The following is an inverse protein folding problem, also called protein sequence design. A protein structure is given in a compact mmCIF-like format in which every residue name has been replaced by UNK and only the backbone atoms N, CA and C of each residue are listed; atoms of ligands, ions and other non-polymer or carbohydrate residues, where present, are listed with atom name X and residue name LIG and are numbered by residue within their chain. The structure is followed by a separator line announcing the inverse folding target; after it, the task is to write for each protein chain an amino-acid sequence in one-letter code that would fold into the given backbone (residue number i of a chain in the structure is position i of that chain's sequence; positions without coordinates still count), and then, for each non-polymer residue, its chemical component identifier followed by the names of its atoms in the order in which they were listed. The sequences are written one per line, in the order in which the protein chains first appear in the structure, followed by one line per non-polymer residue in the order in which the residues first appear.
data_IF_198787303516
#
_entry.id   IF_198787303516
#
_cell.length_a   1.000
_cell.length_b   1.000
_cell.length_c   1.000
_cell.angle_alpha   90.00
_cell.angle_beta   90.00
_cell.angle_gamma   90.00
#
_symmetry.space_group_name_H-M   'P 1'
#
loop_
_entity.id
_entity.type
_entity.pdbx_description
1 polymer ?
2 polymer ?
3 non-polymer ?
4 water ?
#
# COMPACT_ATOMS: atom_id res chain seq x y z
N UNK A 1 12.22 10.09 7.73
CA UNK A 1 13.23 9.38 6.95
C UNK A 1 12.58 8.43 5.95
N UNK A 2 13.06 8.44 4.71
CA UNK A 2 12.53 7.59 3.64
C UNK A 2 12.98 6.15 3.79
N UNK A 3 12.06 5.27 4.19
CA UNK A 3 12.39 3.86 4.42
C UNK A 3 11.41 2.90 3.75
N UNK A 4 11.23 1.73 4.36
CA UNK A 4 10.29 0.72 3.86
C UNK A 4 9.37 0.24 4.98
N UNK A 5 8.40 -0.60 4.61
CA UNK A 5 7.38 -1.06 5.55
C UNK A 5 7.99 -1.85 6.71
N UNK A 6 9.06 -2.58 6.41
CA UNK A 6 9.74 -3.41 7.42
C UNK A 6 10.20 -2.58 8.61
N UNK A 7 10.75 -1.39 8.34
CA UNK A 7 11.23 -0.52 9.39
C UNK A 7 10.10 0.17 10.14
N UNK A 8 9.04 0.50 9.41
CA UNK A 8 7.88 1.17 9.99
C UNK A 8 7.16 0.24 10.97
N UNK A 9 7.07 -1.04 10.61
CA UNK A 9 6.52 -2.04 11.50
C UNK A 9 7.33 -2.12 12.79
N UNK A 10 8.65 -2.21 12.65
CA UNK A 10 9.55 -2.26 13.80
C UNK A 10 9.44 -0.98 14.63
N UNK A 11 9.23 0.15 13.95
CA UNK A 11 9.06 1.44 14.60
C UNK A 11 7.83 1.42 15.50
N UNK A 12 6.71 0.97 14.95
CA UNK A 12 5.47 0.84 15.71
C UNK A 12 5.64 -0.09 16.91
N UNK A 13 6.26 -1.23 16.69
CA UNK A 13 6.44 -2.23 17.75
C UNK A 13 7.26 -1.68 18.91
N UNK A 14 8.26 -0.86 18.60
CA UNK A 14 9.10 -0.28 19.63
C UNK A 14 8.43 0.91 20.30
N UNK A 15 7.81 1.77 19.50
CA UNK A 15 7.17 2.98 20.01
C UNK A 15 5.93 2.67 20.84
N UNK A 16 5.20 1.63 20.47
CA UNK A 16 3.93 1.32 21.13
C UNK A 16 3.99 0.07 21.99
N UNK A 17 5.19 -0.42 22.27
CA UNK A 17 5.40 -1.60 23.09
C UNK A 17 4.54 -2.79 22.65
N UNK A 18 4.43 -2.99 21.35
CA UNK A 18 3.65 -4.09 20.79
C UNK A 18 4.53 -5.17 20.19
N UNK A 19 4.08 -6.41 20.27
CA UNK A 19 4.73 -7.50 19.56
C UNK A 19 3.83 -7.96 18.41
N UNK A 20 4.32 -8.89 17.60
CA UNK A 20 3.59 -9.35 16.42
C UNK A 20 2.21 -9.88 16.77
N UNK A 21 2.10 -10.55 17.92
CA UNK A 21 0.85 -11.15 18.36
C UNK A 21 -0.19 -10.07 18.70
N UNK A 22 0.29 -8.94 19.23
CA UNK A 22 -0.59 -7.82 19.56
C UNK A 22 -1.24 -7.26 18.31
N UNK A 23 -0.42 -7.03 17.29
CA UNK A 23 -0.86 -6.47 16.03
C UNK A 23 -1.89 -7.35 15.34
N UNK A 24 -1.65 -8.66 15.39
CA UNK A 24 -2.59 -9.62 14.83
C UNK A 24 -3.96 -9.54 15.49
N UNK A 25 -3.98 -9.50 16.82
CA UNK A 25 -5.21 -9.37 17.57
C UNK A 25 -6.00 -8.12 17.19
N UNK A 26 -5.29 -7.02 17.00
CA UNK A 26 -5.92 -5.77 16.62
C UNK A 26 -6.46 -5.82 15.19
N UNK A 27 -5.83 -6.63 14.35
CA UNK A 27 -6.20 -6.71 12.95
C UNK A 27 -7.43 -7.59 12.73
N UNK A 28 -7.72 -8.46 13.70
CA UNK A 28 -8.79 -9.44 13.57
C UNK A 28 -10.15 -8.85 13.14
N UNK A 29 -10.60 -7.76 13.78
CA UNK A 29 -11.87 -7.22 13.27
C UNK A 29 -11.73 -6.64 11.88
N UNK A 30 -10.57 -6.08 11.57
CA UNK A 30 -10.34 -5.46 10.27
C UNK A 30 -10.10 -6.51 9.18
N UNK A 31 -9.60 -7.67 9.57
CA UNK A 31 -9.44 -8.78 8.65
C UNK A 31 -10.80 -9.22 8.12
N UNK A 32 -11.77 -9.33 9.04
CA UNK A 32 -13.14 -9.68 8.68
C UNK A 32 -13.80 -8.55 7.90
N UNK A 33 -13.50 -7.32 8.29
CA UNK A 33 -14.13 -6.13 7.73
C UNK A 33 -13.71 -5.90 6.28
N UNK A 34 -12.42 -6.07 6.00
CA UNK A 34 -11.88 -5.79 4.67
C UNK A 34 -11.79 -7.06 3.83
N UNK A 35 -11.95 -8.21 4.46
CA UNK A 35 -11.82 -9.49 3.78
C UNK A 35 -10.37 -9.82 3.46
N UNK A 36 -9.46 -9.26 4.25
CA UNK A 36 -8.04 -9.47 4.05
C UNK A 36 -7.42 -10.22 5.22
N UNK A 37 -6.97 -11.44 4.98
CA UNK A 37 -6.39 -12.26 6.05
C UNK A 37 -4.89 -12.06 6.19
N UNK A 38 -4.40 -12.25 7.42
CA UNK A 38 -2.99 -12.08 7.74
C UNK A 38 -2.57 -13.05 8.83
N UNK A 39 -1.74 -14.03 8.47
CA UNK A 39 -1.28 -15.04 9.41
C UNK A 39 -0.06 -14.56 10.18
N UNK A 40 0.29 -15.28 11.26
CA UNK A 40 1.45 -14.92 12.07
C UNK A 40 2.74 -15.06 11.29
N UNK A 41 2.83 -16.12 10.50
CA UNK A 41 4.03 -16.39 9.70
C UNK A 41 4.24 -15.32 8.63
N UNK A 42 3.15 -14.90 7.97
CA UNK A 42 3.26 -13.90 6.93
C UNK A 42 3.58 -12.52 7.49
N UNK A 43 3.11 -12.25 8.71
CA UNK A 43 3.44 -10.98 9.37
C UNK A 43 4.91 -11.01 9.83
N UNK A 44 5.36 -12.18 10.28
CA UNK A 44 6.75 -12.35 10.65
C UNK A 44 7.66 -12.07 9.47
N UNK A 45 7.21 -12.46 8.28
CA UNK A 45 7.97 -12.23 7.05
C UNK A 45 8.06 -10.75 6.71
N UNK A 46 6.97 -10.02 6.95
CA UNK A 46 6.96 -8.57 6.69
C UNK A 46 7.94 -7.86 7.61
N UNK A 47 7.93 -8.23 8.88
CA UNK A 47 8.84 -7.65 9.86
C UNK A 47 10.29 -7.99 9.56
N UNK A 48 10.53 -9.26 9.22
CA UNK A 48 11.88 -9.73 8.91
C UNK A 48 12.30 -9.40 7.48
N UNK A 49 11.47 -8.61 6.81
CA UNK A 49 11.75 -8.10 5.46
C UNK A 49 11.98 -9.24 4.45
N UNK A 50 11.28 -10.35 4.66
CA UNK A 50 11.36 -11.48 3.74
C UNK A 50 10.54 -11.17 2.49
N UNK A 51 9.33 -10.67 2.69
CA UNK A 51 8.49 -10.25 1.58
C UNK A 51 7.87 -8.90 1.89
N UNK A 52 7.63 -8.10 0.84
CA UNK A 52 6.98 -6.81 1.01
C UNK A 52 5.47 -6.95 0.86
N UNK A 53 4.71 -6.47 1.84
CA UNK A 53 3.24 -6.53 1.81
C UNK A 53 2.66 -5.77 0.64
N UNK A 54 1.64 -6.34 -0.01
CA UNK A 54 0.98 -5.68 -1.13
C UNK A 54 -0.05 -4.66 -0.65
N UNK A 55 -0.76 -4.07 -1.61
CA UNK A 55 -1.75 -3.03 -1.33
C UNK A 55 -2.74 -3.44 -0.23
N UNK A 56 -3.29 -4.64 -0.35
CA UNK A 56 -4.27 -5.16 0.59
C UNK A 56 -3.76 -5.19 2.03
N UNK A 57 -2.61 -5.82 2.23
CA UNK A 57 -2.05 -5.99 3.58
C UNK A 57 -1.59 -4.66 4.16
N UNK A 58 -1.14 -3.74 3.30
CA UNK A 58 -0.81 -2.38 3.75
C UNK A 58 -2.05 -1.71 4.31
N UNK A 59 -3.14 -1.79 3.54
CA UNK A 59 -4.42 -1.23 3.95
C UNK A 59 -4.85 -1.82 5.29
N UNK A 60 -4.70 -3.13 5.44
CA UNK A 60 -5.10 -3.83 6.65
C UNK A 60 -4.35 -3.35 7.89
N UNK A 61 -3.03 -3.29 7.79
CA UNK A 61 -2.20 -2.90 8.91
C UNK A 61 -2.32 -1.42 9.23
N UNK A 62 -2.53 -0.60 8.20
CA UNK A 62 -2.72 0.83 8.39
C UNK A 62 -3.95 1.12 9.22
N UNK A 63 -5.09 0.56 8.80
CA UNK A 63 -6.35 0.76 9.52
C UNK A 63 -6.30 0.14 10.91
N UNK A 64 -5.57 -0.98 11.03
CA UNK A 64 -5.39 -1.66 12.31
C UNK A 64 -4.59 -0.82 13.30
N UNK A 65 -3.48 -0.27 12.84
CA UNK A 65 -2.61 0.54 13.69
C UNK A 65 -3.07 1.99 13.76
N UNK A 66 -4.02 2.35 12.90
CA UNK A 66 -4.55 3.70 12.87
C UNK A 66 -3.55 4.71 12.36
N UNK A 67 -2.85 4.36 11.29
CA UNK A 67 -1.82 5.23 10.72
C UNK A 67 -2.02 5.40 9.21
N UNK A 68 -1.26 6.32 8.62
CA UNK A 68 -1.30 6.58 7.20
C UNK A 68 -0.64 5.47 6.40
N UNK A 69 -1.30 5.05 5.32
CA UNK A 69 -0.77 4.02 4.44
C UNK A 69 0.56 4.45 3.85
N UNK A 70 0.66 5.73 3.49
CA UNK A 70 1.88 6.28 2.92
C UNK A 70 3.02 6.19 3.92
N UNK A 71 2.72 6.44 5.19
CA UNK A 71 3.73 6.37 6.23
C UNK A 71 4.17 4.93 6.46
N UNK A 72 3.21 4.01 6.39
CA UNK A 72 3.48 2.61 6.63
C UNK A 72 4.34 2.01 5.53
N UNK A 73 4.40 2.69 4.38
CA UNK A 73 5.19 2.21 3.26
C UNK A 73 6.59 2.81 3.27
N UNK A 74 6.85 3.72 4.20
CA UNK A 74 8.19 4.26 4.36
C UNK A 74 8.37 5.67 3.82
N UNK A 75 7.27 6.30 3.41
CA UNK A 75 7.35 7.67 2.90
C UNK A 75 7.55 8.68 4.02
N UNK A 76 8.26 9.77 3.70
CA UNK A 76 8.48 10.84 4.66
C UNK A 76 7.23 11.71 4.80
N UNK A 77 6.22 11.17 5.48
CA UNK A 77 4.93 11.84 5.60
C UNK A 77 4.45 11.83 7.06
N UNK A 78 3.41 12.61 7.38
CA UNK A 78 2.79 12.50 8.70
C UNK A 78 2.26 11.10 8.98
N UNK A 79 2.43 10.63 10.21
CA UNK A 79 2.03 9.28 10.60
C UNK A 79 0.51 9.09 10.53
N UNK A 80 -0.24 10.18 10.61
CA UNK A 80 -1.69 10.12 10.51
C UNK A 80 -2.26 11.26 9.66
N UNK B 4 -12.88 -3.01 -2.24
CA UNK B 4 -12.49 -2.45 -3.52
C UNK B 4 -11.81 -1.09 -3.34
N UNK B 5 -11.16 -0.61 -4.39
CA UNK B 5 -10.51 0.69 -4.35
C UNK B 5 -11.01 1.60 -5.47
N UNK B 6 -11.31 2.85 -5.11
CA UNK B 6 -11.75 3.86 -6.06
C UNK B 6 -10.53 4.55 -6.68
N UNK B 7 -10.23 4.23 -7.93
CA UNK B 7 -9.05 4.79 -8.59
C UNK B 7 -9.37 5.99 -9.48
N UNK B 8 -10.46 6.69 -9.20
CA UNK B 8 -10.86 7.84 -10.00
C UNK B 8 -9.72 8.86 -10.11
N UNK B 9 -9.25 9.34 -8.97
CA UNK B 9 -8.18 10.33 -8.93
C UNK B 9 -6.93 9.84 -9.66
N UNK B 10 -6.59 8.57 -9.45
CA UNK B 10 -5.41 7.99 -10.08
C UNK B 10 -5.52 7.99 -11.59
N UNK B 11 -6.70 7.65 -12.10
CA UNK B 11 -6.93 7.61 -13.54
C UNK B 11 -6.81 9.01 -14.15
N UNK B 12 -7.10 10.03 -13.33
CA UNK B 12 -6.97 11.40 -13.78
C UNK B 12 -5.52 11.77 -14.07
N UNK B 13 -4.64 11.44 -13.12
CA UNK B 13 -3.22 11.76 -13.25
C UNK B 13 -2.59 11.00 -14.41
N UNK B 14 -3.06 9.77 -14.63
CA UNK B 14 -2.53 8.93 -15.69
C UNK B 14 -2.83 9.52 -17.07
N UNK B 15 -4.05 10.02 -17.23
CA UNK B 15 -4.45 10.68 -18.47
C UNK B 15 -3.67 11.98 -18.66
N UNK B 16 -3.53 12.72 -17.57
CA UNK B 16 -2.82 13.99 -17.55
C UNK B 16 -1.32 13.83 -17.84
N UNK B 17 -0.69 12.87 -17.16
CA UNK B 17 0.76 12.69 -17.25
C UNK B 17 1.22 11.81 -18.41
N UNK B 18 0.54 10.69 -18.61
CA UNK B 18 1.00 9.69 -19.57
C UNK B 18 0.17 9.64 -20.84
N UNK B 19 -1.10 10.02 -20.74
CA UNK B 19 -2.00 9.94 -21.88
C UNK B 19 -2.81 8.66 -21.82
N UNK B 20 -2.31 7.60 -22.45
CA UNK B 20 -3.02 6.32 -22.46
C UNK B 20 -2.54 5.42 -21.32
N UNK B 21 -3.37 4.41 -21.02
CA UNK B 21 -3.00 3.39 -20.07
C UNK B 21 -1.77 2.63 -20.55
N UNK B 22 -1.68 2.46 -21.87
CA UNK B 22 -0.54 1.79 -22.48
C UNK B 22 0.76 2.55 -22.20
N UNK B 23 0.74 3.87 -22.41
CA UNK B 23 1.88 4.72 -22.10
C UNK B 23 2.30 4.59 -20.65
N UNK B 24 1.30 4.55 -19.76
CA UNK B 24 1.55 4.39 -18.35
C UNK B 24 2.20 3.04 -18.05
N UNK B 25 1.71 2.00 -18.73
CA UNK B 25 2.26 0.66 -18.58
C UNK B 25 3.74 0.62 -18.90
N UNK B 26 4.10 1.17 -20.06
CA UNK B 26 5.49 1.26 -20.49
C UNK B 26 6.35 2.01 -19.46
N UNK B 27 5.81 3.10 -18.94
CA UNK B 27 6.52 3.91 -17.95
C UNK B 27 6.71 3.16 -16.64
N UNK B 28 5.79 2.25 -16.33
CA UNK B 28 5.86 1.45 -15.12
C UNK B 28 6.72 0.21 -15.29
N UNK B 29 7.02 -0.14 -16.54
CA UNK B 29 7.76 -1.34 -16.84
C UNK B 29 6.90 -2.58 -16.76
N UNK B 30 5.58 -2.39 -16.95
CA UNK B 30 4.62 -3.47 -16.85
C UNK B 30 3.90 -3.69 -18.18
N UNK B 31 3.26 -4.86 -18.33
CA UNK B 31 2.40 -5.09 -19.49
C UNK B 31 1.10 -4.34 -19.27
N UNK B 32 0.41 -4.01 -20.37
CA UNK B 32 -0.81 -3.24 -20.26
C UNK B 32 -1.92 -4.07 -19.62
N UNK B 33 -1.94 -5.37 -19.91
CA UNK B 33 -2.92 -6.26 -19.30
C UNK B 33 -2.74 -6.31 -17.78
N UNK B 34 -1.48 -6.25 -17.35
CA UNK B 34 -1.18 -6.19 -15.92
C UNK B 34 -1.74 -4.91 -15.32
N UNK B 35 -1.50 -3.80 -16.01
CA UNK B 35 -1.99 -2.49 -15.55
C UNK B 35 -3.50 -2.44 -15.56
N UNK B 36 -4.10 -2.99 -16.62
CA UNK B 36 -5.55 -3.04 -16.74
C UNK B 36 -6.21 -3.78 -15.58
N UNK B 37 -5.66 -4.94 -15.23
CA UNK B 37 -6.22 -5.75 -14.15
C UNK B 37 -6.09 -5.06 -12.80
N UNK B 38 -5.09 -4.20 -12.65
CA UNK B 38 -4.89 -3.49 -11.40
C UNK B 38 -5.77 -2.27 -11.29
N UNK B 39 -5.91 -1.54 -12.40
CA UNK B 39 -6.76 -0.35 -12.43
C UNK B 39 -8.23 -0.74 -12.36
N UNK B 40 -8.52 -2.00 -12.66
CA UNK B 40 -9.89 -2.49 -12.61
C UNK B 40 -10.11 -3.40 -11.40
N UNK B 41 -9.21 -3.27 -10.43
CA UNK B 41 -9.35 -3.89 -9.12
C UNK B 41 -9.54 -5.41 -9.17
N UNK B 42 -8.94 -6.05 -10.17
CA UNK B 42 -8.95 -7.51 -10.23
C UNK B 42 -7.69 -8.07 -9.57
N UNK B 43 -6.60 -7.31 -9.65
CA UNK B 43 -5.33 -7.71 -9.06
C UNK B 43 -4.80 -6.59 -8.18
N UNK B 44 -4.42 -6.94 -6.95
CA UNK B 44 -3.91 -5.96 -6.00
C UNK B 44 -2.59 -5.36 -6.46
N UNK B 45 -2.32 -4.13 -6.02
CA UNK B 45 -1.05 -3.45 -6.36
C UNK B 45 0.10 -3.96 -5.50
N UNK B 46 1.24 -4.21 -6.12
CA UNK B 46 2.44 -4.59 -5.40
C UNK B 46 3.05 -3.37 -4.72
N UNK B 47 3.89 -3.62 -3.73
CA UNK B 47 4.56 -2.56 -2.99
C UNK B 47 5.38 -1.67 -3.92
N UNK B 48 6.21 -2.29 -4.74
CA UNK B 48 7.10 -1.56 -5.63
C UNK B 48 6.37 -0.82 -6.75
N UNK B 49 5.21 -1.33 -7.15
CA UNK B 49 4.44 -0.72 -8.22
C UNK B 49 3.86 0.63 -7.78
N UNK B 50 3.39 0.70 -6.55
CA UNK B 50 2.85 1.94 -6.02
C UNK B 50 3.94 3.00 -5.93
N UNK B 51 5.11 2.62 -5.42
CA UNK B 51 6.23 3.54 -5.32
C UNK B 51 6.66 4.06 -6.68
N UNK B 52 6.63 3.20 -7.69
CA UNK B 52 7.03 3.60 -9.03
C UNK B 52 5.98 4.51 -9.65
N UNK B 53 4.72 4.23 -9.37
CA UNK B 53 3.63 5.08 -9.82
C UNK B 53 3.76 6.50 -9.26
N UNK B 54 4.22 6.60 -8.02
CA UNK B 54 4.45 7.89 -7.38
C UNK B 54 5.56 8.65 -8.09
N UNK B 55 6.60 7.92 -8.47
CA UNK B 55 7.72 8.51 -9.22
C UNK B 55 7.29 8.93 -10.61
N UNK B 56 6.58 8.05 -11.30
CA UNK B 56 6.17 8.28 -12.69
C UNK B 56 5.14 9.41 -12.82
N UNK B 57 4.14 9.39 -11.94
CA UNK B 57 3.06 10.38 -12.01
C UNK B 57 3.38 11.63 -11.20
N UNK B 58 4.52 11.61 -10.50
CA UNK B 58 4.98 12.72 -9.68
C UNK B 58 3.91 13.11 -8.67
N UNK B 59 3.34 12.11 -8.01
CA UNK B 59 2.33 12.33 -7.00
C UNK B 59 2.95 12.80 -5.69
N UNK B 60 2.19 13.61 -4.94
CA UNK B 60 2.57 13.96 -3.59
C UNK B 60 2.34 12.75 -2.70
N UNK B 61 3.40 12.30 -2.01
CA UNK B 61 3.33 11.10 -1.15
C UNK B 61 2.20 11.14 -0.12
N UNK B 62 1.83 12.34 0.32
CA UNK B 62 0.77 12.47 1.32
C UNK B 62 -0.61 12.23 0.71
N UNK B 63 -0.68 12.23 -0.62
CA UNK B 63 -1.95 12.02 -1.32
C UNK B 63 -2.16 10.54 -1.66
N UNK B 64 -1.17 9.72 -1.35
CA UNK B 64 -1.21 8.29 -1.66
C UNK B 64 -2.45 7.55 -1.10
N UNK B 65 -2.86 7.86 0.15
CA UNK B 65 -4.09 7.20 0.61
C UNK B 65 -5.33 7.51 -0.25
N UNK B 66 -5.33 8.66 -0.92
CA UNK B 66 -6.47 9.04 -1.73
C UNK B 66 -6.39 8.46 -3.15
N UNK B 67 -5.19 8.03 -3.53
CA UNK B 67 -4.98 7.50 -4.88
C UNK B 67 -5.09 5.98 -4.94
N UNK B 68 -4.60 5.29 -3.92
CA UNK B 68 -4.51 3.84 -3.95
C UNK B 68 -5.30 3.14 -2.85
N UNK B 69 -5.75 3.89 -1.86
CA UNK B 69 -6.39 3.28 -0.69
C UNK B 69 -7.75 3.90 -0.38
N UNK B 70 -8.46 4.31 -1.43
CA UNK B 70 -9.80 4.87 -1.27
C UNK B 70 -10.86 3.80 -1.52
N UNK B 71 -11.43 3.27 -0.45
CA UNK B 71 -12.46 2.24 -0.55
C UNK B 71 -13.74 2.79 -1.18
N UNK B 72 -14.39 1.96 -2.01
CA UNK B 72 -15.62 2.35 -2.67
C UNK B 72 -16.84 1.87 -1.88
X LIG C 1 -7.63 -8.51 -4.79
X LIG C 1 -7.82 -7.48 -3.78
X LIG C 1 -8.40 -9.71 -4.42
X LIG C 1 -8.09 -8.01 -6.08
X LIG C 1 -6.21 -8.86 -4.89
X LIG D 1 -4.90 -5.42 -22.90
X LIG D 1 -5.05 -4.99 -21.50
X LIG D 1 -5.91 -6.46 -23.18
X LIG D 1 -5.11 -4.29 -23.79
X LIG D 1 -3.57 -5.97 -23.10
#
# INVERSE_FOLDING_TARGET
MQTDTSNRLKQIMAERNLKQVDILNLSIPFQKKFGIKLSKSTLSQYVNSVQSPDQNRIYLLAKTLGVSEAWLMGFDVPMVESSKIENDSHHHHHH
GSMSYDYSSLLGKITEKCGTQYNFAIAMGLSERTVSLKLNDKVTWKDDEILKAVHVLELNPQDIPKYFFNAKVH
SO4 S O1 O2 O3 O4
SO4 S O1 O2 O3 O4
#
